data_IF_514569656320
#
_entry.id   IF_514569656320
#
_cell.length_a   1.000
_cell.length_b   1.000
_cell.length_c   1.000
_cell.angle_alpha   90.00
_cell.angle_beta   90.00
_cell.angle_gamma   90.00
#
_symmetry.space_group_name_H-M   'P 1'
#
loop_
_entity.id
_entity.type
_entity.pdbx_description
1 polymer ?
#
# COMPACT_ATOMS: atom_id res chain seq x y z
N UNK A 1 25.43 5.18 -75.84
CA UNK A 1 25.41 5.20 -74.27
C UNK A 1 23.56 4.66 -74.05
N UNK A 2 23.78 3.67 -73.15
CA UNK A 2 22.29 2.74 -72.51
C UNK A 2 21.27 3.85 -72.12
N UNK A 3 19.78 3.48 -71.99
CA UNK A 3 18.93 4.77 -71.66
C UNK A 3 18.48 4.94 -71.00
N UNK A 4 17.42 6.39 -70.77
CA UNK A 4 16.40 6.48 -69.53
C UNK A 4 15.06 5.99 -69.78
N UNK A 5 14.85 4.72 -70.10
CA UNK A 5 13.96 4.32 -68.78
C UNK A 5 12.75 5.05 -68.21
N UNK A 6 11.96 4.25 -69.34
CA UNK A 6 10.16 4.59 -69.17
C UNK A 6 10.33 3.12 -68.48
N UNK A 7 10.17 4.01 -67.10
CA UNK A 7 10.05 2.62 -66.03
C UNK A 7 9.04 3.81 -65.05
N UNK A 8 8.21 4.74 -65.35
CA UNK A 8 7.17 5.25 -64.29
C UNK A 8 6.00 3.74 -63.84
N UNK A 9 5.58 3.08 -65.14
CA UNK A 9 4.30 2.62 -65.37
C UNK A 9 4.23 1.38 -64.57
N UNK A 10 5.12 0.52 -63.97
CA UNK A 10 4.61 -0.40 -63.33
C UNK A 10 5.12 -0.42 -61.67
N UNK A 11 4.75 0.46 -60.85
CA UNK A 11 4.23 0.34 -59.59
C UNK A 11 3.21 0.47 -58.92
N UNK A 12 2.07 -0.15 -59.61
CA UNK A 12 0.73 -0.23 -59.29
C UNK A 12 0.33 -1.40 -59.66
N UNK A 13 -0.10 -2.25 -58.72
CA UNK A 13 -0.15 -3.99 -59.03
C UNK A 13 0.70 -5.05 -58.23
N UNK A 14 0.77 -4.64 -56.84
CA UNK A 14 1.55 -5.86 -56.05
C UNK A 14 1.24 -5.92 -54.92
N UNK A 15 -0.60 -5.56 -54.94
CA UNK A 15 -1.03 -5.99 -53.31
C UNK A 15 -1.56 -7.38 -53.28
N UNK A 16 -0.66 -8.76 -52.69
CA UNK A 16 -0.57 -9.40 -52.35
C UNK A 16 -1.88 -9.61 -51.22
N UNK A 17 -2.84 -10.65 -51.60
CA UNK A 17 -4.14 -10.25 -50.66
C UNK A 17 -3.04 -10.62 -49.57
N UNK A 18 -2.91 -10.42 -48.37
CA UNK A 18 -2.57 -11.13 -46.93
C UNK A 18 -3.44 -12.16 -46.95
N UNK A 19 -2.90 -13.36 -46.97
CA UNK A 19 -3.84 -14.79 -46.32
C UNK A 19 -3.43 -14.75 -45.18
N UNK A 20 -5.47 -14.29 -43.94
CA UNK A 20 -5.38 -14.26 -42.76
C UNK A 20 -4.77 -15.56 -42.66
N UNK A 21 -3.63 -15.72 -41.99
CA UNK A 21 -2.80 -16.99 -41.32
C UNK A 21 -3.86 -17.00 -40.17
N UNK A 22 -4.43 -18.06 -40.10
CA UNK A 22 -5.13 -18.38 -38.97
C UNK A 22 -5.22 -17.95 -37.65
N UNK A 23 -5.69 -16.76 -37.64
CA UNK A 23 -5.85 -16.45 -36.07
C UNK A 23 -5.23 -17.00 -34.99
N UNK A 24 -3.82 -17.30 -34.33
CA UNK A 24 -3.79 -18.11 -33.58
C UNK A 24 -4.82 -17.36 -32.24
N UNK A 25 -5.61 -17.95 -32.17
CA UNK A 25 -6.27 -17.47 -30.94
C UNK A 25 -5.50 -16.52 -29.66
N UNK A 26 -5.70 -15.10 -29.96
CA UNK A 26 -5.12 -14.82 -28.99
C UNK A 26 -5.76 -14.63 -27.52
N UNK A 27 -4.87 -15.64 -26.87
CA UNK A 27 -5.06 -15.39 -25.49
C UNK A 27 -4.02 -14.96 -24.62
N UNK A 28 -5.21 -14.10 -23.65
CA UNK A 28 -4.92 -12.56 -23.40
C UNK A 28 -4.16 -13.25 -21.51
N UNK A 29 -4.52 -14.67 -21.09
CA UNK A 29 -4.27 -14.80 -19.74
C UNK A 29 -3.12 -15.74 -20.34
N UNK A 30 -2.42 -16.58 -21.41
CA UNK A 30 -1.48 -17.08 -21.19
C UNK A 30 -0.38 -16.54 -20.98
N UNK A 31 0.09 -15.12 -21.43
CA UNK A 31 1.13 -14.20 -20.54
C UNK A 31 1.36 -14.49 -19.11
N UNK A 32 0.29 -14.09 -18.64
CA UNK A 32 -0.08 -14.33 -16.83
C UNK A 32 -0.03 -15.64 -16.95
N UNK A 33 -0.17 -16.18 -17.16
CA UNK A 33 -0.20 -17.69 -16.81
C UNK A 33 1.69 -18.67 -16.49
N UNK A 34 1.71 -17.73 -17.53
CA UNK A 34 3.59 -18.52 -17.61
C UNK A 34 4.77 -17.59 -16.33
N UNK A 35 3.50 -16.11 -16.43
CA UNK A 35 4.99 -14.51 -15.90
C UNK A 35 4.38 -15.27 -14.42
N UNK A 36 3.43 -15.40 -13.70
CA UNK A 36 2.83 -15.40 -12.36
C UNK A 36 2.86 -16.56 -11.60
N UNK A 37 4.20 -16.83 -11.86
CA UNK A 37 4.54 -18.66 -11.01
C UNK A 37 4.08 -17.99 -9.47
N UNK A 38 3.83 -19.01 -8.85
CA UNK A 38 3.62 -18.98 -7.45
C UNK A 38 4.75 -18.65 -6.53
N UNK A 39 5.81 -19.12 -6.93
CA UNK A 39 7.48 -18.51 -6.37
C UNK A 39 7.41 -16.60 -6.26
N UNK A 40 7.25 -16.29 -7.67
CA UNK A 40 7.10 -14.49 -7.64
C UNK A 40 6.22 -14.29 -7.20
N UNK A 41 5.14 -14.68 -7.09
CA UNK A 41 3.79 -14.35 -6.16
C UNK A 41 4.13 -14.36 -5.07
N UNK A 42 4.87 -15.19 -4.16
CA UNK A 42 4.56 -15.40 -2.75
C UNK A 42 6.08 -14.38 -2.49
N UNK A 43 7.53 -14.46 -3.29
CA UNK A 43 7.88 -13.05 -3.13
C UNK A 43 7.29 -11.46 -3.25
N UNK A 44 6.36 -11.38 -3.88
CA UNK A 44 5.91 -10.12 -4.14
C UNK A 44 5.37 -9.89 -2.90
N UNK A 45 4.40 -11.10 -2.45
CA UNK A 45 3.61 -10.47 -0.82
C UNK A 45 4.88 -10.38 -0.07
N UNK A 46 6.25 -11.00 0.04
CA UNK A 46 6.49 -11.21 1.18
C UNK A 46 7.55 -9.61 1.07
N UNK A 47 7.82 -8.87 -0.32
CA UNK A 47 8.39 -7.68 -0.73
C UNK A 47 7.31 -6.96 0.44
N UNK A 48 6.37 -6.90 -0.60
CA UNK A 48 5.24 -5.96 0.10
C UNK A 48 4.67 -5.78 2.01
N UNK A 49 4.67 -6.98 2.23
CA UNK A 49 4.55 -7.30 3.40
C UNK A 49 5.91 -6.76 4.89
N UNK A 50 7.23 -6.81 4.15
CA UNK A 50 7.70 -6.30 4.51
C UNK A 50 8.16 -4.84 4.72
N UNK A 51 7.82 -4.15 3.60
CA UNK A 51 7.50 -2.66 3.29
C UNK A 51 6.50 -2.03 3.86
N UNK A 52 5.39 -2.92 4.14
CA UNK A 52 4.16 -2.59 4.72
C UNK A 52 4.21 -2.35 6.71
N UNK A 53 5.23 -3.65 6.83
CA UNK A 53 5.37 -3.51 8.23
C UNK A 53 6.50 -2.30 8.28
N UNK A 54 7.57 -1.62 7.51
CA UNK A 54 7.71 -0.92 7.92
C UNK A 54 7.23 0.27 8.36
N UNK A 55 5.87 0.39 7.57
CA UNK A 55 5.42 1.51 7.62
C UNK A 55 3.58 1.94 8.71
N UNK A 56 3.62 0.31 8.88
CA UNK A 56 2.50 -0.02 10.14
C UNK A 56 2.82 -0.64 11.13
N UNK A 57 2.10 0.10 12.34
CA UNK A 57 1.93 -0.76 13.55
C UNK A 57 0.66 -0.75 13.96
N UNK A 58 0.45 -1.91 14.61
CA UNK A 58 -1.04 -2.60 14.99
C UNK A 58 -1.03 -3.07 16.10
N UNK A 59 -1.71 -2.51 17.30
CA UNK A 59 -1.21 -2.94 18.71
C UNK A 59 -2.77 -2.98 19.24
N UNK A 60 -3.04 -4.16 20.23
CA UNK A 60 -4.44 -3.81 20.54
C UNK A 60 -4.48 -4.26 21.88
N UNK A 61 -5.26 -4.37 22.57
CA UNK A 61 -5.72 -5.43 23.46
C UNK A 61 -7.71 -5.94 23.86
N UNK A 62 -7.50 -6.86 22.44
CA UNK A 62 -9.15 -7.24 22.48
C UNK A 62 -9.54 -8.76 23.29
N UNK A 63 -8.61 -8.88 24.32
CA UNK A 63 -9.06 -10.16 25.11
C UNK A 63 -8.85 -9.86 26.29
N UNK A 64 -9.78 -8.65 27.06
CA UNK A 64 -10.44 -8.36 27.93
C UNK A 64 -10.20 -9.14 29.69
N UNK A 65 -9.57 -9.78 30.00
CA UNK A 65 -9.42 -11.18 30.28
C UNK A 65 -9.33 -10.28 32.24
N UNK A 66 -10.04 -10.12 32.42
CA UNK A 66 -10.57 -9.99 34.49
C UNK A 66 -11.73 -9.67 34.43
N UNK A 67 -12.10 -10.04 35.30
CA UNK A 67 -13.25 -10.48 35.65
C UNK A 67 -14.04 -9.58 36.93
N UNK A 68 -13.78 -8.43 37.43
CA UNK A 68 -13.94 -7.24 37.84
C UNK A 68 -13.84 -6.17 37.81
N UNK A 69 -13.22 -6.19 36.62
CA UNK A 69 -13.15 -4.26 36.47
C UNK A 69 -13.44 -3.92 34.74
N UNK A 70 -14.47 -3.57 34.43
CA UNK A 70 -14.50 -2.50 33.27
C UNK A 70 -13.63 -3.47 31.73
N UNK A 71 -14.33 -3.90 30.98
CA UNK A 71 -13.88 -4.52 29.72
C UNK A 71 -13.56 -3.87 28.76
N UNK A 72 -12.42 -2.57 29.34
CA UNK A 72 -11.66 -1.76 28.20
C UNK A 72 -11.38 -3.27 26.75
N UNK A 73 -11.86 -3.21 25.79
CA UNK A 73 -10.81 -3.31 24.04
C UNK A 73 -10.18 -1.83 23.84
N UNK A 74 -9.12 -2.33 23.52
CA UNK A 74 -8.31 -0.60 22.72
C UNK A 74 -7.93 -1.32 21.29
N UNK A 75 -7.98 -0.74 20.37
CA UNK A 75 -6.91 -1.24 19.03
C UNK A 75 -6.46 0.19 18.47
N UNK A 76 -5.38 0.66 18.55
CA UNK A 76 -4.48 1.40 18.18
C UNK A 76 -3.54 1.28 16.30
N UNK A 77 -3.79 1.66 16.01
CA UNK A 77 -2.84 2.02 14.41
C UNK A 77 -2.12 3.08 14.11
N UNK A 78 -1.50 2.83 13.19
CA UNK A 78 -0.37 3.65 13.45
C UNK A 78 0.34 3.66 11.91
N UNK A 79 0.49 4.68 11.06
CA UNK A 79 1.44 5.16 9.84
C UNK A 79 2.02 5.82 10.14
N UNK A 80 3.32 5.09 9.68
CA UNK A 80 4.65 5.80 9.43
C UNK A 80 4.71 6.45 7.89
N UNK A 81 4.80 7.74 7.36
CA UNK A 81 4.98 7.79 6.04
C UNK A 81 6.33 7.62 5.62
N UNK A 82 7.52 7.54 6.28
CA UNK A 82 8.12 7.40 5.96
C UNK A 82 9.05 6.69 6.27
N UNK A 83 8.30 5.14 7.20
CA UNK A 83 8.78 4.57 7.34
C UNK A 83 9.36 4.74 9.01
N UNK A 84 9.24 3.56 10.00
CA UNK A 84 9.29 3.40 11.69
C UNK A 84 10.44 3.82 11.85
N UNK A 85 11.51 3.15 11.21
CA UNK A 85 13.36 3.18 11.58
C UNK A 85 13.91 4.67 10.91
N UNK A 86 13.07 5.34 10.47
CA UNK A 86 13.27 6.70 9.89
C UNK A 86 12.53 8.08 10.65
N UNK A 87 11.35 7.76 10.70
CA UNK A 87 10.87 9.14 11.55
C UNK A 87 9.90 8.41 12.46
N UNK A 88 9.58 9.41 13.84
CA UNK A 88 8.40 8.79 14.54
C UNK A 88 7.36 9.50 14.36
N UNK A 89 7.18 10.60 13.02
CA UNK A 89 5.92 11.30 12.51
C UNK A 89 5.21 10.23 11.83
N UNK A 90 4.22 10.25 12.43
CA UNK A 90 2.96 8.86 12.33
C UNK A 90 1.32 9.29 12.46
N UNK A 91 0.87 8.81 11.20
CA UNK A 91 -0.45 8.89 11.48
C UNK A 91 -1.15 7.80 12.87
N UNK A 92 -1.80 8.51 13.41
CA UNK A 92 -2.91 7.32 14.71
C UNK A 92 -4.23 7.37 14.74
N UNK A 93 -4.44 6.06 14.16
CA UNK A 93 -6.27 6.08 15.12
C UNK A 93 -6.19 4.92 16.09
N UNK A 94 -7.09 5.73 16.64
CA UNK A 94 -7.29 4.60 18.24
C UNK A 94 -8.76 4.53 18.24
N UNK A 95 -9.29 3.53 18.60
CA UNK A 95 -10.53 2.85 19.09
C UNK A 95 -10.88 2.44 20.43
N UNK A 96 -11.28 2.88 21.56
CA UNK A 96 -11.82 1.68 22.64
C UNK A 96 -12.96 1.86 22.21
N UNK A 97 -13.12 0.48 23.16
CA UNK A 97 -14.27 -0.04 23.43
C UNK A 97 -14.89 -0.72 25.23
N UNK A 98 -15.90 0.14 25.57
CA UNK A 98 -15.85 -0.07 27.00
C UNK A 98 -17.57 -0.46 27.05
N UNK A 99 -17.39 -2.01 27.92
CA UNK A 99 -18.74 -2.56 28.24
C UNK A 99 -18.95 -2.70 29.90
N UNK A 100 -19.76 -1.55 30.15
CA UNK A 100 -20.23 -1.79 31.70
C UNK A 100 -21.13 -3.35 31.90
N UNK A 101 -20.64 -4.23 32.52
CA UNK A 101 -22.20 -5.35 32.55
C UNK A 101 -23.10 -4.96 33.66
N UNK A 102 -23.03 -3.89 34.58
CA UNK A 102 -23.51 -3.52 35.53
C UNK A 102 -24.62 -2.46 35.42
N UNK A 103 -24.02 -1.53 34.27
CA UNK A 103 -25.24 -0.72 33.79
C UNK A 103 -25.78 -1.22 32.57
N UNK A 104 -25.26 -1.95 31.66
CA UNK A 104 -25.68 -1.85 30.38
C UNK A 104 -25.16 -1.41 29.61
N UNK A 105 -24.27 -0.39 29.57
CA UNK A 105 -24.15 0.55 28.85
C UNK A 105 -22.56 0.19 28.26
N UNK A 106 -22.73 1.04 26.37
CA UNK A 106 -21.57 0.31 25.93
C UNK A 106 -21.35 1.57 25.55
N UNK A 107 -20.16 1.81 25.83
CA UNK A 107 -18.83 3.51 25.03
C UNK A 107 -17.77 2.89 24.08
N UNK A 108 -18.53 3.42 23.27
CA UNK A 108 -17.07 3.45 21.70
C UNK A 108 -16.46 4.73 21.83
N UNK A 109 -15.73 4.90 21.49
CA UNK A 109 -14.77 5.84 21.20
C UNK A 109 -13.29 5.41 19.89
N UNK A 110 -13.48 7.07 19.33
CA UNK A 110 -12.47 6.92 18.35
C UNK A 110 -12.20 8.18 18.36
N UNK A 111 -10.41 8.07 17.79
CA UNK A 111 -9.68 8.85 17.93
C UNK A 111 -8.90 8.93 16.44
N UNK A 112 -8.75 9.86 15.56
CA UNK A 112 -7.66 9.85 14.71
C UNK A 112 -6.98 11.36 15.25
N UNK A 113 -5.47 10.94 14.64
CA UNK A 113 -4.32 12.01 15.46
C UNK A 113 -3.53 12.35 14.45
N UNK A 114 -3.30 12.85 13.27
CA UNK A 114 -2.27 13.85 12.49
C UNK A 114 -1.22 13.67 13.03
N UNK A 115 0.25 13.79 12.13
CA UNK A 115 1.53 14.03 12.86
C UNK A 115 1.30 15.42 12.70
N UNK A 116 1.56 15.30 14.95
CA UNK A 116 1.66 17.04 15.07
C UNK A 116 2.57 17.77 15.02
N UNK A 117 2.45 19.10 14.09
CA UNK A 117 3.73 19.87 13.90
C UNK A 117 4.06 20.06 15.18
N UNK A 118 5.69 19.96 15.43
CA UNK A 118 5.53 19.87 16.93
C UNK A 118 5.73 21.10 17.78
N UNK A 119 5.50 21.46 18.65
CA UNK A 119 5.00 22.88 19.51
C UNK A 119 6.79 22.70 19.58
N UNK A 120 7.35 24.11 19.15
CA UNK A 120 8.46 24.35 18.65
C UNK A 120 9.04 24.63 20.32
N UNK A 121 10.10 23.35 20.34
CA UNK A 121 11.41 23.45 21.20
C UNK A 121 11.45 24.72 22.20
N UNK A 122 10.75 24.91 23.17
CA UNK A 122 11.01 26.13 23.81
C UNK A 122 12.59 26.46 24.33
N UNK A 123 12.84 27.68 24.05
CA UNK A 123 14.46 27.97 23.93
C UNK A 123 14.64 27.50 25.32
N UNK A 124 16.03 26.93 25.51
CA UNK A 124 16.69 26.28 26.25
C UNK A 124 17.05 27.69 27.63
N UNK A 125 15.94 27.26 28.56
CA UNK A 125 16.23 28.59 29.69
C UNK A 125 17.63 28.46 30.07
N UNK A 126 18.75 29.42 29.36
CA UNK A 126 20.32 29.47 29.84
C UNK A 126 20.38 29.77 31.69
N UNK A 127 20.61 28.55 32.36
CA UNK A 127 20.62 29.30 33.81
C UNK A 127 21.80 30.19 34.31
N UNK A 128 22.22 31.05 34.24
CA UNK A 128 23.47 32.16 34.42
C UNK A 128 23.84 31.34 35.74
N UNK A 129 25.39 31.39 35.63
CA UNK A 129 26.24 30.79 36.83
C UNK A 129 26.35 31.90 37.92
N UNK A 130 26.07 31.45 39.37
CA UNK A 130 26.41 32.26 40.27
C UNK A 130 27.88 32.20 40.51
#
# INVERSE_FOLDING_TARGET
MVPIVIAVFWFVYGVAPVQATQADTFDPDQPFEQVLSIGLLRSLLNQALDRLDEHVEISGDLNASDQKTERSRYLRFKFYPEGKSKSDEHFAAEGWFRSSPESGQHDWHFKFKRPEDRPQKSPPQLKAPL
#
